data_IF_198207659690
#
_entry.id   IF_198207659690
#
_cell.length_a   1.000
_cell.length_b   1.000
_cell.length_c   1.000
_cell.angle_alpha   90.00
_cell.angle_beta   90.00
_cell.angle_gamma   90.00
#
_symmetry.space_group_name_H-M   'P 1'
#
loop_
_entity.id
_entity.type
_entity.pdbx_description
1 polymer ?
#
# COMPACT_ATOMS: atom_id res chain seq x y z
N UNK A 1 9.96 21.16 9.99
CA UNK A 1 10.19 20.20 10.24
C UNK A 1 9.62 18.96 9.46
N UNK A 2 10.99 18.25 9.28
CA UNK A 2 10.90 16.74 9.00
C UNK A 2 9.12 16.29 9.18
N UNK A 3 8.54 15.32 8.67
CA UNK A 3 7.72 14.57 8.81
C UNK A 3 8.35 13.38 8.73
N UNK A 4 7.84 13.17 10.86
CA UNK A 4 8.13 11.32 11.18
C UNK A 4 7.37 10.33 10.20
N UNK A 5 7.97 9.32 10.49
CA UNK A 5 7.16 7.93 10.99
C UNK A 5 6.09 7.99 12.06
N UNK A 6 7.10 8.27 13.12
CA UNK A 6 5.77 8.70 14.40
C UNK A 6 4.62 9.99 14.15
N UNK A 7 5.06 10.75 13.39
CA UNK A 7 4.09 11.60 13.46
C UNK A 7 2.66 11.33 12.43
N UNK A 8 3.20 10.85 11.21
CA UNK A 8 2.39 9.85 10.40
C UNK A 8 1.82 8.97 10.69
N UNK A 9 1.84 7.82 11.81
CA UNK A 9 2.00 6.68 12.83
C UNK A 9 0.66 7.28 13.36
N UNK A 10 0.89 8.68 14.13
CA UNK A 10 -0.13 9.07 15.58
C UNK A 10 -1.20 9.71 14.56
N UNK A 11 -0.82 10.31 13.28
CA UNK A 11 -1.83 11.16 12.69
C UNK A 11 -3.26 9.87 11.81
N UNK A 12 -2.76 8.84 11.25
CA UNK A 12 -3.36 7.63 10.89
C UNK A 12 -4.33 7.01 11.75
N UNK A 13 -4.12 7.01 13.50
CA UNK A 13 -4.33 6.07 14.56
C UNK A 13 -5.35 7.51 14.77
N UNK A 14 -5.23 8.49 14.93
CA UNK A 14 -6.39 9.16 15.11
C UNK A 14 -7.74 9.45 14.33
N UNK A 15 -7.15 8.89 12.90
CA UNK A 15 -8.31 9.24 11.80
C UNK A 15 -9.04 8.03 12.36
N UNK A 16 -8.54 7.24 12.08
CA UNK A 16 -9.14 5.63 12.03
C UNK A 16 -9.97 5.77 13.65
N UNK A 17 -9.41 6.28 14.49
CA UNK A 17 -10.27 6.33 15.95
C UNK A 17 -11.39 6.90 15.43
N UNK A 18 -11.24 8.37 15.14
CA UNK A 18 -12.81 8.90 14.88
C UNK A 18 -13.60 8.53 13.91
N UNK A 19 -12.80 8.22 12.68
CA UNK A 19 -13.64 8.18 11.56
C UNK A 19 -14.14 6.50 11.43
N UNK A 20 -13.03 5.63 11.20
CA UNK A 20 -12.68 4.52 10.65
C UNK A 20 -12.10 4.29 9.10
N UNK A 21 -11.71 3.24 8.44
CA UNK A 21 -11.17 3.87 7.22
C UNK A 21 -12.13 3.81 6.22
N UNK A 22 -13.55 3.53 6.46
CA UNK A 22 -14.81 3.93 5.66
C UNK A 22 -14.77 5.45 5.06
N UNK A 23 -14.52 5.92 6.59
CA UNK A 23 -14.92 7.95 6.22
C UNK A 23 -13.79 7.88 6.48
N UNK A 24 -12.47 7.50 6.64
CA UNK A 24 -11.39 8.45 7.00
C UNK A 24 -10.24 8.03 5.87
N UNK A 25 -10.80 7.07 5.19
CA UNK A 25 -9.57 6.69 3.53
C UNK A 25 -8.76 8.46 2.84
N UNK A 26 -10.19 9.11 2.68
CA UNK A 26 -9.57 10.33 2.07
C UNK A 26 -8.37 11.05 3.18
N UNK A 27 -9.04 11.02 4.50
CA UNK A 27 -7.65 11.89 5.21
C UNK A 27 -6.38 11.45 5.67
N UNK A 28 -6.65 9.62 5.20
CA UNK A 28 -5.13 8.82 5.79
C UNK A 28 -4.27 9.25 4.52
N UNK A 29 -5.15 9.22 2.95
CA UNK A 29 -4.19 9.32 1.96
C UNK A 29 -3.56 10.41 1.96
N UNK A 30 -4.33 11.25 2.66
CA UNK A 30 -3.91 13.12 2.24
C UNK A 30 -2.46 13.30 3.36
N UNK A 31 -2.07 12.01 4.01
CA UNK A 31 -1.20 12.15 5.72
C UNK A 31 -0.06 11.11 4.27
N UNK A 32 -0.90 10.08 3.90
CA UNK A 32 0.65 9.43 2.96
C UNK A 32 1.24 10.63 2.52
N UNK A 33 0.41 11.05 1.12
CA UNK A 33 1.08 11.96 0.77
C UNK A 33 2.04 12.62 1.07
N UNK A 34 1.38 13.55 2.40
CA UNK A 34 2.61 14.38 3.29
C UNK A 34 3.59 13.69 3.78
N UNK A 35 3.77 12.17 3.75
CA UNK A 35 5.21 11.90 4.13
C UNK A 35 5.51 11.68 2.75
N UNK A 36 5.30 11.41 1.55
CA UNK A 36 5.99 10.76 0.03
C UNK A 36 6.61 12.48 -0.62
N UNK A 37 5.70 13.48 0.16
CA UNK A 37 6.34 15.22 -0.57
C UNK A 37 7.59 15.16 0.43
N UNK A 38 7.84 14.56 1.43
CA UNK A 38 8.63 14.64 2.36
C UNK A 38 10.24 14.17 1.90
N UNK A 39 11.28 14.67 1.48
CA UNK A 39 12.28 13.63 1.42
C UNK A 39 13.14 13.30 2.24
N UNK A 40 13.23 14.23 3.46
CA UNK A 40 13.67 13.14 4.47
C UNK A 40 12.87 11.89 5.51
N UNK A 41 11.85 12.01 4.98
CA UNK A 41 10.59 11.05 5.36
C UNK A 41 11.49 9.78 4.38
N UNK A 42 11.39 9.94 3.46
CA UNK A 42 11.87 8.76 2.30
C UNK A 42 12.93 7.54 2.82
N UNK A 43 14.32 9.28 2.58
CA UNK A 43 15.05 8.84 3.32
C UNK A 43 15.71 8.07 4.56
N UNK A 44 14.36 8.81 5.84
CA UNK A 44 15.05 7.68 7.09
C UNK A 44 14.30 6.90 6.71
N UNK A 45 13.28 6.21 5.97
CA UNK A 45 12.32 5.27 6.49
C UNK A 45 12.18 4.42 5.12
N UNK A 46 12.60 4.40 3.77
CA UNK A 46 12.07 3.81 2.50
C UNK A 46 13.86 3.34 1.96
N UNK A 47 14.63 3.24 3.05
CA UNK A 47 15.82 2.60 2.79
C UNK A 47 16.52 1.38 1.92
N UNK A 48 17.04 1.68 1.42
CA UNK A 48 17.62 0.71 0.54
C UNK A 48 17.42 -1.00 0.93
N UNK A 49 17.18 -1.58 0.33
CA UNK A 49 16.95 -3.55 0.88
C UNK A 49 17.64 -4.16 -0.11
N UNK A 50 17.69 -5.53 0.57
CA UNK A 50 18.24 -6.29 -0.13
C UNK A 50 16.80 -6.97 -1.30
N UNK A 51 16.66 -7.27 -2.62
CA UNK A 51 15.58 -7.69 -3.05
C UNK A 51 15.29 -9.24 -2.48
N UNK A 52 15.69 -10.21 -1.69
CA UNK A 52 14.73 -10.83 -1.27
C UNK A 52 13.96 -10.72 0.43
N UNK A 53 14.57 -9.35 0.80
CA UNK A 53 13.57 -9.02 1.52
C UNK A 53 13.03 -7.39 1.16
N UNK A 54 12.29 -7.30 0.04
CA UNK A 54 11.72 -6.10 -0.13
C UNK A 54 11.20 -5.20 0.61
N UNK A 55 10.01 -6.06 1.53
CA UNK A 55 9.09 -5.73 2.45
C UNK A 55 9.86 -5.30 4.05
N UNK A 56 9.42 -3.88 4.62
CA UNK A 56 10.01 -3.99 5.99
C UNK A 56 8.54 -3.44 6.87
N UNK A 57 8.19 -3.80 7.97
CA UNK A 57 6.92 -3.07 8.74
C UNK A 57 7.45 -2.43 9.34
N UNK A 58 7.45 -1.37 9.32
CA UNK A 58 8.06 0.14 9.62
C UNK A 58 7.44 0.29 11.24
N UNK A 59 5.79 -0.01 10.76
CA UNK A 59 5.16 0.48 12.34
C UNK A 59 4.38 -0.32 12.49
N UNK A 60 3.60 -1.20 13.31
CA UNK A 60 2.81 -1.55 14.06
C UNK A 60 1.80 -0.81 15.05
N UNK A 61 0.64 -1.04 15.22
CA UNK A 61 -0.18 -0.73 16.02
C UNK A 61 -1.20 -1.47 16.29
N UNK A 62 -0.43 -1.88 18.08
CA UNK A 62 -1.18 -3.04 18.68
C UNK A 62 -3.39 -3.11 18.93
N UNK A 63 -2.79 -1.22 19.14
CA UNK A 63 -4.51 -1.19 19.01
C UNK A 63 -6.12 -1.61 18.63
N UNK A 64 -5.36 -0.87 17.09
CA UNK A 64 -5.93 -0.91 15.88
C UNK A 64 -5.83 -1.92 14.88
N UNK A 65 -4.65 -2.59 15.52
CA UNK A 65 -4.11 -3.58 14.06
C UNK A 65 -4.06 -2.85 12.78
N UNK A 66 -3.28 -1.67 12.22
CA UNK A 66 -2.66 -1.43 11.28
C UNK A 66 -1.40 -1.53 11.47
N UNK A 67 -0.57 -1.41 10.00
CA UNK A 67 0.39 -1.40 10.05
C UNK A 67 0.91 -0.59 8.76
N UNK A 68 2.15 0.17 8.74
CA UNK A 68 2.74 1.11 8.01
C UNK A 68 4.16 0.22 7.44
N UNK A 69 4.21 -0.40 6.27
CA UNK A 69 5.27 -0.90 5.38
C UNK A 69 5.76 0.03 4.30
N UNK A 70 7.18 -0.32 4.35
CA UNK A 70 8.04 0.07 3.34
C UNK A 70 8.42 -0.86 2.54
N UNK A 71 7.74 -1.03 1.35
CA UNK A 71 8.30 -2.14 -0.09
C UNK A 71 9.76 -1.00 -0.66
N UNK A 72 10.64 -1.78 -1.13
CA UNK A 72 12.30 -1.18 -1.69
C UNK A 72 12.26 -2.37 -3.21
N UNK A 73 11.54 -2.25 -4.23
CA UNK A 73 12.12 -2.94 -5.46
C UNK A 73 12.84 -2.51 -6.14
N UNK A 74 14.01 -3.20 -6.39
CA UNK A 74 15.79 -2.81 -7.09
C UNK A 74 15.63 -3.16 -8.24
N UNK A 75 14.64 -4.31 -8.97
CA UNK A 75 14.45 -4.53 -10.13
C UNK A 75 12.99 -5.09 -10.84
N UNK A 76 13.07 -5.71 -11.67
CA UNK A 76 11.60 -5.43 -11.93
C UNK A 76 10.59 -6.59 -11.10
N UNK A 77 9.41 -5.77 -10.68
CA UNK A 77 8.29 -6.87 -10.04
C UNK A 77 6.74 -6.60 -10.03
N UNK A 78 6.31 -7.22 -10.71
CA UNK A 78 5.01 -7.91 -11.13
C UNK A 78 4.33 -8.74 -10.24
N UNK A 79 2.73 -8.34 -9.69
CA UNK A 79 2.17 -9.82 -9.15
C UNK A 79 1.37 -9.40 -9.82
N UNK A 80 0.79 -10.54 -9.47
CA UNK A 80 -0.75 -11.37 -10.43
C UNK A 80 -2.34 -10.29 -9.77
N UNK A 81 -3.48 -10.24 -10.04
CA UNK A 81 -4.20 -9.70 -9.87
C UNK A 81 -4.86 -10.44 -8.15
N UNK A 82 -4.96 -9.49 -7.77
CA UNK A 82 -4.69 -9.80 -5.66
C UNK A 82 -5.76 -9.02 -5.13
N UNK A 83 -6.24 -9.25 -4.30
CA UNK A 83 -6.90 -8.45 -3.07
C UNK A 83 -6.19 -8.64 -1.76
N UNK A 84 -6.56 -8.07 -0.76
CA UNK A 84 -5.56 -8.04 0.55
C UNK A 84 -6.91 -8.73 1.44
N UNK A 85 -7.60 -9.79 1.10
CA UNK A 85 -8.44 -10.45 2.06
C UNK A 85 -9.35 -10.00 2.49
N UNK A 86 -9.68 -10.01 4.15
CA UNK A 86 -10.45 -9.09 5.02
C UNK A 86 -9.84 -7.78 4.85
N UNK A 87 -8.71 -7.07 4.38
CA UNK A 87 -8.12 -6.10 5.05
C UNK A 87 -8.57 -5.43 3.38
N UNK A 88 -8.31 -3.62 3.98
CA UNK A 88 -7.83 -2.66 2.60
C UNK A 88 -6.47 -1.96 3.32
N UNK A 89 -6.14 -1.63 1.56
CA UNK A 89 -4.99 -0.96 1.66
C UNK A 89 -4.60 0.66 1.27
N UNK A 90 -3.94 1.07 1.65
CA UNK A 90 -3.55 2.12 1.18
C UNK A 90 -1.91 2.49 0.35
N UNK A 91 -2.04 2.51 -0.83
CA UNK A 91 -0.78 2.86 -1.47
C UNK A 91 -0.18 4.19 -1.58
N UNK A 92 1.21 4.96 -1.29
CA UNK A 92 1.76 5.56 -1.69
C UNK A 92 2.89 5.51 -2.52
N UNK A 93 3.05 5.88 -4.04
CA UNK A 93 4.60 5.97 -4.52
C UNK A 93 5.26 7.17 -4.08
N UNK A 94 6.69 6.58 -3.88
CA UNK A 94 7.62 7.32 -3.38
C UNK A 94 8.72 7.99 -4.12
N UNK A 95 9.04 6.41 -5.05
CA UNK A 95 10.03 6.84 -6.27
C UNK A 95 9.52 5.93 -7.12
N UNK A 96 10.07 5.93 -8.37
CA UNK A 96 10.00 5.05 -9.41
C UNK A 96 7.95 5.21 -10.54
N UNK A 97 8.03 4.63 -10.87
CA UNK A 97 6.61 4.36 -11.65
C UNK A 97 6.10 2.67 -11.54
N UNK A 98 4.29 3.08 -11.18
CA UNK A 98 3.89 1.39 -11.03
C UNK A 98 2.88 1.50 -11.96
N UNK A 99 2.64 0.47 -12.94
CA UNK A 99 1.19 0.87 -13.83
C UNK A 99 0.41 -0.38 -13.31
N UNK A 100 -0.24 -0.03 -12.68
CA UNK A 100 -1.40 -0.13 -12.07
C UNK A 100 -2.67 -0.45 -12.60
N UNK A 101 -3.11 -2.06 -12.69
CA UNK A 101 -4.51 -2.52 -13.07
C UNK A 101 -5.54 -2.74 -11.90
N UNK A 102 -7.03 -2.40 -12.32
CA UNK A 102 -7.84 -2.70 -11.19
C UNK A 102 -8.66 -3.64 -12.36
N UNK A 103 -9.26 -4.40 -11.39
CA UNK A 103 -9.81 -5.58 -11.62
C UNK A 103 -11.10 -5.59 -11.21
N UNK A 104 -12.21 -6.49 -11.62
CA UNK A 104 -13.53 -6.76 -11.64
C UNK A 104 -13.82 -8.19 -11.39
N UNK A 105 -14.18 -8.92 -10.21
CA UNK A 105 -14.87 -10.20 -10.57
C UNK A 105 -16.09 -10.39 -10.76
N UNK A 106 -16.32 -11.06 -12.07
CA UNK A 106 -17.33 -11.40 -12.66
C UNK A 106 -18.28 -13.01 -12.25
N UNK A 107 -17.18 -13.73 -11.78
CA UNK A 107 -17.26 -15.09 -11.44
C UNK A 107 -17.08 -16.01 -10.43
N UNK A 108 -17.37 -16.58 -9.52
CA UNK A 108 -16.55 -17.11 -8.39
C UNK A 108 -17.39 -18.30 -8.66
N UNK A 109 -15.93 -19.48 -8.35
CA UNK A 109 -16.38 -21.20 -8.09
C UNK A 109 -15.42 -21.51 -7.38
N UNK A 110 -15.71 -21.86 -6.15
CA UNK A 110 -14.81 -22.68 -5.66
C UNK A 110 -13.84 -21.38 -4.70
N UNK A 111 -12.27 -22.16 -5.23
CA UNK A 111 -11.48 -20.80 -4.81
C UNK A 111 -10.66 -20.66 -6.24
N UNK A 112 -11.67 -20.22 -7.25
CA UNK A 112 -10.94 -19.81 -8.81
C UNK A 112 -12.07 -18.45 -8.85
N UNK A 113 -11.42 -17.51 -9.49
CA UNK A 113 -12.28 -16.06 -9.59
C UNK A 113 -11.57 -15.52 -10.44
N UNK A 114 -13.09 -15.61 -12.03
CA UNK A 114 -12.69 -14.84 -12.86
C UNK A 114 -13.07 -13.27 -12.99
N UNK A 115 -11.80 -12.66 -13.95
CA UNK A 115 -11.35 -11.33 -13.20
C UNK A 115 -11.48 -10.85 -14.83
N UNK A 116 -12.33 -9.43 -14.55
CA UNK A 116 -11.95 -8.65 -16.16
C UNK A 116 -11.73 -6.79 -15.79
N UNK A 117 -10.76 -6.43 -16.55
CA UNK A 117 -10.15 -5.16 -16.28
C UNK A 117 -11.30 -4.38 -16.42
N UNK A 118 -11.15 -3.04 -15.25
CA UNK A 118 -11.96 -2.25 -15.19
C UNK A 118 -11.11 -1.42 -15.84
N UNK A 119 -10.38 -0.82 -15.26
CA UNK A 119 -9.01 0.08 -15.48
C UNK A 119 -7.23 0.01 -15.36
N UNK A 120 -6.42 1.19 -16.04
CA UNK A 120 -5.19 1.03 -16.06
C UNK A 120 -5.20 2.57 -15.43
N UNK A 121 -3.74 2.58 -14.67
CA UNK A 121 -3.01 3.76 -14.93
C UNK A 121 -1.78 3.61 -13.72
N UNK A 122 -1.09 4.59 -14.04
CA UNK A 122 0.15 5.00 -13.98
C UNK A 122 0.29 5.58 -12.22
N UNK A 123 0.94 5.05 -11.15
CA UNK A 123 1.07 5.76 -10.08
C UNK A 123 2.35 6.32 -10.50
N UNK A 124 2.62 7.79 -9.80
CA UNK A 124 3.91 8.43 -9.91
C UNK A 124 4.20 8.96 -8.67
N UNK A 125 5.53 9.22 -8.37
CA UNK A 125 5.96 9.50 -6.96
C UNK A 125 4.70 10.57 -6.46
N UNK A 126 4.39 10.80 -5.71
CA UNK A 126 3.41 11.56 -4.75
C UNK A 126 2.13 10.83 -5.04
N UNK A 127 1.85 10.17 -6.03
CA UNK A 127 0.23 9.65 -5.89
C UNK A 127 -0.34 8.35 -4.93
N UNK A 128 -1.39 8.79 -4.28
CA UNK A 128 -1.66 7.73 -3.31
C UNK A 128 -3.16 7.39 -3.85
N UNK A 129 -3.42 5.63 -3.55
CA UNK A 129 -4.53 5.17 -3.70
C UNK A 129 -5.25 4.07 -2.79
N UNK A 130 -5.84 4.28 -2.08
CA UNK A 130 -6.98 3.57 -1.28
C UNK A 130 -7.72 2.45 -2.39
N UNK A 131 -7.57 1.20 -1.76
CA UNK A 131 -8.02 -0.21 -2.35
C UNK A 131 -9.18 -0.43 -0.86
N UNK A 132 -10.29 -0.77 -1.29
CA UNK A 132 -11.43 -1.15 -0.06
C UNK A 132 -11.09 -2.62 -0.25
N UNK A 133 -11.96 -3.32 1.05
CA UNK A 133 -11.92 -4.54 0.98
C UNK A 133 -12.54 -5.34 -0.07
N UNK A 134 -11.80 -6.63 -0.66
CA UNK A 134 -11.92 -7.07 -2.00
C UNK A 134 -11.58 -6.29 -2.99
N UNK A 135 -11.55 -4.94 -3.09
CA UNK A 135 -10.68 -4.75 -4.44
C UNK A 135 -9.43 -5.18 -4.84
N UNK A 136 -10.09 -5.68 -6.58
CA UNK A 136 -8.89 -6.68 -6.72
C UNK A 136 -7.99 -5.78 -7.57
N UNK A 137 -6.54 -5.52 -7.98
CA UNK A 137 -5.53 -4.82 -8.43
C UNK A 137 -4.37 -5.99 -9.14
N UNK A 138 -3.24 -5.28 -9.88
CA UNK A 138 -2.47 -5.80 -9.92
C UNK A 138 -1.38 -5.02 -10.80
N UNK A 139 -0.13 -4.78 -9.96
CA UNK A 139 1.12 -3.96 -10.22
C UNK A 139 2.08 -4.50 -11.39
N UNK A 140 2.43 -3.51 -12.36
CA UNK A 140 3.96 -3.97 -13.21
C UNK A 140 4.69 -3.01 -12.76
N UNK A 141 5.98 -3.22 -12.51
CA UNK A 141 6.96 -2.67 -11.78
C UNK A 141 8.27 -3.38 -13.11
N UNK A 142 8.50 -2.04 -14.15
CA UNK A 142 9.28 -2.11 -14.87
C UNK A 142 10.95 -1.74 -14.67
N UNK A 143 11.02 -0.43 -13.37
CA UNK A 143 12.12 -0.23 -12.82
C UNK A 143 12.23 -0.16 -11.36
N UNK A 144 13.21 0.37 -10.63
CA UNK A 144 13.20 0.08 -9.33
C UNK A 144 11.89 1.18 -8.76
N UNK A 145 12.10 0.82 -7.79
CA UNK A 145 10.22 1.89 -7.48
C UNK A 145 10.29 1.51 -5.55
N UNK A 146 9.89 2.73 -5.15
CA UNK A 146 9.77 2.53 -3.31
C UNK A 146 8.21 2.93 -3.06
N UNK A 147 7.52 2.20 -2.38
CA UNK A 147 6.20 2.53 -1.74
C UNK A 147 6.43 2.06 -0.71
N UNK A 148 5.23 3.29 0.26
CA UNK A 148 4.60 2.82 1.82
C UNK A 148 3.40 2.12 1.13
N UNK A 149 2.84 1.27 2.67
CA UNK A 149 1.75 1.06 2.65
C UNK A 149 0.93 0.92 3.73
N UNK A 150 -0.29 1.05 4.01
CA UNK A 150 -1.05 0.93 5.15
C UNK A 150 -2.35 -0.03 4.97
N UNK A 151 -2.15 -1.06 5.51
CA UNK A 151 -3.11 -1.68 5.86
C UNK A 151 -3.25 -2.50 7.11
N UNK A 152 -3.92 -3.24 7.09
CA UNK A 152 -4.60 -4.51 8.76
C UNK A 152 -3.17 -5.59 8.39
N UNK A 153 -2.72 -5.44 10.05
CA UNK A 153 -1.43 -6.20 10.35
C UNK A 153 -1.60 -8.02 9.83
N UNK A 154 -2.62 -8.63 9.97
CA UNK A 154 -3.52 -9.79 10.29
C UNK A 154 -3.58 -10.46 8.90
N UNK A 155 -4.30 -9.69 8.19
CA UNK A 155 -4.83 -9.91 6.71
C UNK A 155 -3.84 -10.07 5.70
N UNK A 156 -2.95 -8.85 5.83
CA UNK A 156 -2.34 -8.36 4.65
C UNK A 156 -0.98 -9.68 4.44
N UNK A 157 -0.10 -10.01 5.74
CA UNK A 157 0.86 -10.75 5.22
C UNK A 157 0.95 -11.84 4.69
N UNK A 158 -0.57 -12.78 4.65
CA UNK A 158 -0.67 -13.41 3.56
C UNK A 158 -0.61 -13.67 2.35
N UNK A 159 -1.12 -11.99 1.70
CA UNK A 159 -1.57 -11.86 0.87
C UNK A 159 -0.35 -11.62 0.02
N UNK A 160 1.03 -10.63 0.59
CA UNK A 160 2.09 -10.57 0.13
C UNK A 160 2.77 -11.54 -0.62
N UNK A 161 2.74 -12.46 0.57
CA UNK A 161 3.94 -13.94 0.69
C UNK A 161 3.51 -14.40 -0.69
N UNK A 162 2.37 -14.56 -1.29
CA UNK A 162 1.64 -14.69 -2.31
C UNK A 162 2.12 -14.49 -3.48
N UNK A 163 2.50 -12.78 -3.73
CA UNK A 163 3.14 -12.27 -5.05
C UNK A 163 4.59 -12.77 -5.10
#
# INVERSE_FOLDING_TARGET
>A
MPYSLDELAKDIKGILKDHGIQEGSDKVCYYVQKALMDQSFIQNNLKDRDDQNPREVLYEDSELGFCVCGHVYNQEANGSPHDHGSSWAVYGQAAGETEMTEWEIVKQENDIKLVKEIKKYVMKPGDVKFYNVGDVHSPIRKEPVRLLRICLLYTSDAADEQQ
#
